data_IF_231109303373
#
_entry.id   IF_231109303373
#
_cell.length_a   1.000
_cell.length_b   1.000
_cell.length_c   1.000
_cell.angle_alpha   90.00
_cell.angle_beta   90.00
_cell.angle_gamma   90.00
#
_symmetry.space_group_name_H-M   'P 1'
#
loop_
_entity.id
_entity.type
_entity.pdbx_description
1 polymer ?
#
# COMPACT_ATOMS: atom_id res chain seq x y z
N UNK A 1 -54.23 -45.02 33.07
CA UNK A 1 -53.64 -46.93 33.11
C UNK A 1 -52.40 -46.43 31.59
N UNK A 2 -51.52 -46.60 33.14
CA UNK A 2 -50.48 -47.43 33.57
C UNK A 2 -49.83 -48.44 32.42
N UNK A 3 -48.89 -48.81 32.03
CA UNK A 3 -47.79 -49.22 33.18
C UNK A 3 -45.92 -48.84 32.31
N UNK A 4 -44.82 -48.44 32.79
CA UNK A 4 -43.85 -48.53 32.70
C UNK A 4 -42.96 -49.88 33.72
N UNK A 5 -42.24 -50.64 32.68
CA UNK A 5 -40.89 -50.53 33.33
C UNK A 5 -39.57 -50.43 32.31
N UNK A 6 -38.52 -49.79 33.28
CA UNK A 6 -36.96 -50.36 32.70
C UNK A 6 -36.39 -51.47 33.69
N UNK A 7 -35.23 -51.59 33.17
CA UNK A 7 -33.91 -51.33 33.30
C UNK A 7 -32.88 -51.64 32.31
N UNK A 8 -31.48 -51.04 32.64
CA UNK A 8 -30.52 -50.19 33.44
C UNK A 8 -29.10 -50.49 32.49
N UNK A 9 -28.67 -49.90 32.36
CA UNK A 9 -27.30 -49.37 33.02
C UNK A 9 -26.05 -48.50 32.10
N UNK A 10 -26.00 -47.73 32.96
CA UNK A 10 -24.58 -47.03 32.97
C UNK A 10 -23.25 -46.59 31.93
N UNK A 11 -22.50 -45.44 31.86
CA UNK A 11 -22.89 -44.30 32.97
C UNK A 11 -22.11 -43.32 32.29
N UNK A 12 -22.65 -42.17 32.29
CA UNK A 12 -22.40 -40.38 32.30
C UNK A 12 -21.17 -40.31 32.69
N UNK A 13 -20.56 -38.85 33.28
CA UNK A 13 -19.97 -38.41 31.92
C UNK A 13 -19.23 -37.32 31.81
N UNK A 14 -18.70 -36.33 30.90
CA UNK A 14 -17.56 -35.50 31.26
C UNK A 14 -17.09 -34.60 31.94
N UNK A 15 -16.61 -33.41 31.68
CA UNK A 15 -15.78 -32.80 32.55
C UNK A 15 -14.31 -32.39 32.79
N UNK A 16 -13.43 -31.69 32.32
CA UNK A 16 -13.21 -30.22 32.44
C UNK A 16 -12.64 -29.90 33.61
N UNK A 17 -11.42 -28.91 33.55
CA UNK A 17 -11.11 -28.70 34.72
C UNK A 17 -9.23 -29.22 35.23
N UNK A 18 -8.26 -27.92 35.11
CA UNK A 18 -6.97 -28.16 35.82
C UNK A 18 -6.01 -28.78 34.69
N UNK A 19 -5.29 -28.13 34.28
CA UNK A 19 -3.56 -28.24 34.63
C UNK A 19 -2.85 -26.76 34.25
N UNK A 20 -3.40 -26.31 35.74
CA UNK A 20 -2.62 -25.57 36.44
C UNK A 20 -1.45 -25.81 37.02
N UNK A 21 -0.24 -26.09 37.06
CA UNK A 21 0.66 -26.36 38.04
C UNK A 21 1.73 -27.58 38.04
N UNK A 22 2.66 -27.61 37.42
CA UNK A 22 3.52 -28.38 38.33
C UNK A 22 4.66 -28.92 37.13
N UNK A 23 6.01 -27.78 37.10
CA UNK A 23 7.16 -28.17 38.43
C UNK A 23 7.69 -27.04 38.01
N UNK A 24 8.33 -26.54 39.35
CA UNK A 24 9.38 -25.99 39.85
C UNK A 24 9.84 -27.14 40.83
N UNK A 25 11.44 -26.85 41.00
CA UNK A 25 12.28 -27.59 41.83
C UNK A 25 12.09 -29.36 42.14
N UNK A 26 13.63 -29.70 41.77
CA UNK A 26 14.11 -30.40 42.13
C UNK A 26 15.48 -30.42 41.61
N UNK A 27 16.97 -29.43 42.17
CA UNK A 27 18.23 -29.66 42.95
C UNK A 27 18.20 -30.94 43.51
N UNK A 28 19.03 -32.18 43.54
CA UNK A 28 20.93 -31.91 43.98
C UNK A 28 21.07 -33.15 43.30
N UNK A 29 22.33 -33.34 43.13
CA UNK A 29 23.57 -33.91 43.44
C UNK A 29 23.64 -35.35 42.41
N UNK A 30 24.88 -35.34 41.75
CA UNK A 30 25.30 -37.07 40.75
C UNK A 30 26.72 -36.30 39.98
N UNK A 31 27.85 -36.10 40.62
CA UNK A 31 28.89 -35.89 39.54
C UNK A 31 29.70 -36.98 39.09
N UNK A 32 29.67 -36.66 37.63
CA UNK A 32 30.39 -37.31 36.96
C UNK A 32 31.28 -36.78 36.06
N UNK A 33 32.65 -36.85 36.52
CA UNK A 33 34.02 -36.38 35.18
C UNK A 33 34.03 -37.17 34.40
N UNK A 34 33.50 -36.86 33.00
CA UNK A 34 34.56 -37.30 31.93
C UNK A 34 35.08 -35.97 31.32
N UNK A 35 36.22 -36.47 31.41
CA UNK A 35 37.12 -35.41 30.20
C UNK A 35 36.84 -35.23 28.60
N UNK A 36 36.12 -34.06 28.32
CA UNK A 36 36.05 -34.22 26.78
C UNK A 36 36.60 -32.87 26.68
N UNK A 37 38.05 -33.54 25.71
CA UNK A 37 38.90 -32.26 24.91
C UNK A 37 38.07 -31.33 24.35
N UNK A 38 38.20 -30.15 24.14
CA UNK A 38 37.87 -28.70 23.76
C UNK A 38 38.33 -29.31 21.92
N UNK A 39 36.78 -29.45 20.81
CA UNK A 39 37.31 -29.15 19.73
C UNK A 39 37.77 -27.84 19.15
N UNK A 40 38.75 -27.58 17.84
CA UNK A 40 39.40 -26.44 18.28
C UNK A 40 37.96 -25.74 17.65
N UNK A 41 37.74 -24.17 18.17
CA UNK A 41 37.22 -22.88 17.70
C UNK A 41 37.39 -22.78 16.38
N UNK A 42 36.50 -23.21 15.33
CA UNK A 42 36.72 -22.82 13.89
C UNK A 42 35.89 -21.28 14.49
N UNK A 43 36.49 -20.26 14.39
CA UNK A 43 36.37 -18.81 13.87
C UNK A 43 36.13 -18.78 12.27
N UNK A 44 34.87 -18.59 11.27
CA UNK A 44 34.74 -17.70 10.94
C UNK A 44 33.48 -17.72 10.89
N UNK A 45 32.38 -16.74 11.51
CA UNK A 45 31.50 -15.80 10.86
C UNK A 45 32.29 -15.33 9.14
N UNK A 46 31.93 -15.83 8.28
CA UNK A 46 31.82 -14.40 7.07
C UNK A 46 30.32 -14.03 6.67
N UNK A 47 30.39 -12.75 8.04
CA UNK A 47 29.62 -11.74 7.91
C UNK A 47 30.58 -10.41 7.55
N UNK A 48 30.23 -10.48 6.51
CA UNK A 48 31.53 -9.28 6.07
C UNK A 48 30.21 -8.23 5.73
N UNK A 49 29.95 -8.31 6.90
CA UNK A 49 29.00 -6.82 6.70
C UNK A 49 29.74 -5.80 6.05
N UNK A 50 29.63 -5.74 5.17
CA UNK A 50 30.00 -4.44 4.27
C UNK A 50 29.80 -2.88 4.38
N UNK A 51 30.47 -2.34 5.49
CA UNK A 51 29.75 -1.28 5.86
C UNK A 51 30.03 -0.14 4.47
N UNK A 52 28.82 0.23 4.22
CA UNK A 52 28.24 0.67 3.16
C UNK A 52 28.65 2.44 3.25
N UNK A 53 29.52 2.72 2.81
CA UNK A 53 29.89 3.95 2.63
C UNK A 53 29.40 5.16 1.58
N UNK A 54 28.16 5.65 2.26
CA UNK A 54 27.04 6.51 1.93
C UNK A 54 27.96 7.53 1.46
N UNK A 55 28.37 7.87 0.15
CA UNK A 55 28.89 8.87 -0.79
C UNK A 55 28.10 10.39 0.44
N UNK A 56 29.55 11.49 0.27
CA UNK A 56 29.18 12.71 0.73
C UNK A 56 27.77 13.60 -0.08
N UNK A 57 27.91 13.39 -1.42
CA UNK A 57 26.92 13.76 -2.05
C UNK A 57 25.50 13.05 -1.95
N UNK A 58 25.55 11.70 -1.53
CA UNK A 58 24.25 11.07 -0.99
C UNK A 58 23.97 12.16 0.47
N UNK A 59 24.70 12.28 1.46
CA UNK A 59 24.51 12.42 2.42
C UNK A 59 24.32 14.19 2.40
N UNK A 60 24.93 14.82 1.18
CA UNK A 60 24.39 16.18 1.05
C UNK A 60 22.49 16.64 0.87
N UNK A 61 22.65 15.22 -0.18
CA UNK A 61 20.90 15.43 -0.24
C UNK A 61 20.26 15.39 0.78
N UNK A 62 20.31 13.95 1.76
CA UNK A 62 19.78 13.56 2.78
C UNK A 62 19.36 14.76 3.35
N UNK A 63 20.54 15.93 3.89
CA UNK A 63 20.67 16.71 4.83
C UNK A 63 19.64 17.88 4.31
N UNK A 64 19.87 17.99 3.37
CA UNK A 64 18.98 19.13 2.56
C UNK A 64 17.50 18.47 2.31
N UNK A 65 17.26 17.30 2.13
CA UNK A 65 15.97 16.65 2.18
C UNK A 65 15.20 16.82 3.94
N UNK A 66 15.92 16.54 5.36
CA UNK A 66 16.16 16.97 6.16
C UNK A 66 15.65 17.97 6.96
N UNK A 67 16.59 19.37 6.60
CA UNK A 67 16.13 20.21 6.26
C UNK A 67 14.39 21.09 5.94
N UNK A 68 14.35 20.45 4.73
CA UNK A 68 13.36 20.73 4.21
C UNK A 68 12.11 20.44 4.56
N UNK A 69 12.13 18.86 5.17
CA UNK A 69 11.45 18.17 5.49
C UNK A 69 10.74 18.80 7.73
N UNK A 70 12.08 19.57 7.68
CA UNK A 70 11.89 20.21 9.12
C UNK A 70 11.63 21.84 9.33
N UNK A 71 11.54 22.45 8.10
CA UNK A 71 10.78 23.68 7.76
C UNK A 71 9.10 23.40 7.51
N UNK A 72 8.91 22.09 6.73
CA UNK A 72 7.51 21.45 6.39
C UNK A 72 6.87 21.74 7.61
N UNK A 73 7.40 20.81 8.57
CA UNK A 73 6.80 20.08 9.76
C UNK A 73 6.38 20.78 10.68
N UNK A 74 7.49 21.95 10.61
CA UNK A 74 7.14 23.19 11.71
C UNK A 74 5.63 23.84 11.59
N UNK A 75 4.95 23.37 10.23
CA UNK A 75 3.47 24.11 10.15
C UNK A 75 2.51 23.13 10.49
N UNK A 76 2.69 21.82 10.82
CA UNK A 76 1.90 20.71 11.33
C UNK A 76 0.48 21.12 11.79
N UNK A 77 -0.74 20.63 11.41
CA UNK A 77 -1.75 21.40 12.03
C UNK A 77 -2.50 19.38 11.54
N UNK A 78 -2.86 19.15 12.76
CA UNK A 78 -3.73 17.59 12.97
C UNK A 78 -5.13 17.86 12.88
N UNK A 79 -5.80 16.81 12.17
CA UNK A 79 -7.23 16.94 12.04
C UNK A 79 -7.61 14.86 12.34
N UNK A 80 -8.56 15.15 12.43
CA UNK A 80 -9.28 13.47 13.36
C UNK A 80 -10.78 13.37 13.12
N UNK A 81 -10.67 12.64 12.29
CA UNK A 81 -12.46 12.27 12.35
C UNK A 81 -12.59 10.67 11.99
N UNK A 82 -13.74 10.48 12.83
CA UNK A 82 -14.01 8.98 13.28
C UNK A 82 -15.54 8.68 13.45
N UNK A 83 -16.31 8.49 12.65
CA UNK A 83 -17.71 7.67 12.54
C UNK A 83 -18.10 6.91 13.70
N UNK A 84 -19.03 7.22 13.83
CA UNK A 84 -19.75 7.11 15.08
C UNK A 84 -19.91 5.44 15.49
N UNK A 85 -19.66 5.04 16.33
CA UNK A 85 -19.80 3.64 16.17
C UNK A 85 -18.79 2.92 16.09
N UNK A 86 -17.31 3.78 15.12
CA UNK A 86 -16.79 2.53 14.47
C UNK A 86 -15.54 2.64 15.48
N UNK A 87 -14.37 1.86 15.78
CA UNK A 87 -13.29 2.10 16.36
C UNK A 87 -12.00 2.52 15.51
N UNK A 88 -12.85 2.61 13.74
CA UNK A 88 -12.01 3.26 12.73
C UNK A 88 -11.61 4.82 12.54
N UNK A 89 -11.00 5.48 12.47
CA UNK A 89 -10.41 6.96 12.03
C UNK A 89 -9.74 6.99 11.01
N UNK A 90 -9.93 8.73 10.32
CA UNK A 90 -8.89 9.40 9.55
C UNK A 90 -8.31 10.01 10.07
N UNK A 91 -6.92 10.56 10.24
CA UNK A 91 -6.49 11.88 10.49
C UNK A 91 -5.69 12.19 9.35
N UNK A 92 -5.89 13.56 9.12
CA UNK A 92 -5.18 14.62 8.23
C UNK A 92 -4.10 15.50 8.84
N UNK A 93 -2.83 15.73 8.65
CA UNK A 93 -1.61 16.34 8.75
C UNK A 93 -1.72 17.26 7.66
N UNK A 94 -2.05 18.40 8.17
CA UNK A 94 -1.52 19.72 6.98
C UNK A 94 -0.16 19.83 7.26
N UNK A 95 0.58 20.26 6.22
CA UNK A 95 2.13 20.33 6.13
C UNK A 95 1.90 21.35 5.27
N UNK A 96 1.06 22.43 4.92
CA UNK A 96 0.77 23.27 4.37
C UNK A 96 1.43 24.65 5.25
N UNK A 97 2.02 26.11 4.05
CA UNK A 97 2.85 26.72 4.67
C UNK A 97 1.68 27.57 4.69
N UNK A 98 1.73 28.49 6.07
CA UNK A 98 -0.06 29.48 6.11
C UNK A 98 0.58 30.83 5.52
N UNK A 99 -0.18 31.55 5.26
CA UNK A 99 -0.46 33.03 4.96
C UNK A 99 0.94 33.78 5.61
N UNK A 100 1.35 34.51 5.10
CA UNK A 100 2.34 35.58 5.92
C UNK A 100 2.28 36.06 7.03
N UNK A 101 0.91 36.77 6.91
CA UNK A 101 -0.20 37.68 8.19
C UNK A 101 0.16 36.71 9.72
N UNK A 102 -0.56 35.25 9.18
CA UNK A 102 -0.16 34.24 9.65
C UNK A 102 0.72 33.78 10.65
N UNK A 103 1.87 33.81 9.73
CA UNK A 103 3.06 32.69 10.41
C UNK A 103 3.55 33.83 11.17
N UNK A 104 3.02 34.89 10.89
CA UNK A 104 3.96 36.31 12.03
C UNK A 104 2.99 36.25 13.22
N UNK A 105 1.68 35.58 13.62
CA UNK A 105 0.90 35.75 14.29
C UNK A 105 1.03 34.02 15.16
N UNK A 106 1.22 33.47 14.32
CA UNK A 106 1.99 31.91 14.91
C UNK A 106 3.06 32.09 16.15
N UNK A 107 4.14 32.91 15.51
CA UNK A 107 4.92 32.87 16.18
C UNK A 107 5.25 33.69 17.65
N UNK A 108 4.07 34.89 16.91
CA UNK A 108 4.04 35.55 18.41
C UNK A 108 3.26 34.92 19.09
N UNK A 109 2.05 34.39 18.87
CA UNK A 109 1.07 34.07 19.75
C UNK A 109 1.10 32.67 20.08
N UNK A 110 1.48 31.60 19.92
CA UNK A 110 1.34 30.47 20.02
C UNK A 110 0.33 29.65 19.32
N UNK A 111 0.22 29.97 18.16
CA UNK A 111 -1.24 29.42 18.14
C UNK A 111 -1.37 28.15 17.45
N UNK A 112 -2.35 27.16 17.27
CA UNK A 112 -2.85 26.28 16.71
C UNK A 112 -3.35 26.81 15.31
N UNK A 113 -2.74 26.27 14.10
CA UNK A 113 -3.08 25.79 12.89
C UNK A 113 -4.24 25.52 12.76
N UNK A 114 -5.23 25.66 11.58
CA UNK A 114 -6.57 24.74 11.03
C UNK A 114 -6.44 25.65 9.68
N UNK A 115 -6.41 24.15 9.20
CA UNK A 115 -6.40 24.38 7.19
C UNK A 115 -8.01 24.49 7.69
N UNK A 116 -8.93 25.40 6.76
CA UNK A 116 -9.85 25.24 5.81
C UNK A 116 -10.37 24.08 4.75
N UNK A 117 -11.16 23.29 5.35
CA UNK A 117 -11.66 22.43 4.13
C UNK A 117 -10.93 20.86 4.12
N UNK A 118 -9.75 21.13 4.89
CA UNK A 118 -9.37 19.41 5.00
C UNK A 118 -10.22 18.82 6.37
N UNK A 119 -11.14 19.24 6.84
CA UNK A 119 -11.95 19.29 7.97
C UNK A 119 -13.02 17.79 7.09
N UNK A 120 -13.36 18.90 6.38
CA UNK A 120 -14.83 18.29 5.50
C UNK A 120 -14.27 16.74 5.03
N UNK A 121 -12.93 17.01 4.08
CA UNK A 121 -12.16 16.07 3.67
C UNK A 121 -11.77 15.07 4.10
N UNK A 122 -11.32 15.24 5.85
CA UNK A 122 -10.74 13.87 6.43
C UNK A 122 -12.35 13.15 7.46
N UNK A 123 -13.97 13.81 7.30
CA UNK A 123 -15.18 13.85 7.73
C UNK A 123 -15.40 12.77 6.72
N UNK A 124 -15.30 13.19 5.62
CA UNK A 124 -16.28 12.42 4.26
C UNK A 124 -15.18 11.32 4.39
N UNK A 125 -13.65 11.37 3.77
CA UNK A 125 -13.30 10.29 3.67
C UNK A 125 -13.45 8.99 4.75
N UNK A 126 -13.02 9.57 5.67
CA UNK A 126 -13.53 8.99 7.28
C UNK A 126 -15.02 8.03 7.21
N UNK A 127 -16.41 8.79 6.88
CA UNK A 127 -17.56 7.77 6.47
C UNK A 127 -17.79 7.19 5.30
N UNK A 128 -17.00 8.03 4.25
CA UNK A 128 -16.65 6.58 3.22
C UNK A 128 -16.01 5.21 3.49
N UNK A 129 -14.70 5.46 4.05
CA UNK A 129 -13.94 4.44 4.55
C UNK A 129 -14.90 3.52 5.94
N UNK A 130 -15.85 3.21 6.44
CA UNK A 130 -16.66 3.30 7.21
C UNK A 130 -18.23 2.50 7.27
N UNK A 131 -19.07 3.49 6.23
CA UNK A 131 -20.32 3.24 6.31
C UNK A 131 -20.40 2.94 4.37
N UNK A 132 -19.50 2.69 3.90
CA UNK A 132 -20.38 2.17 2.36
C UNK A 132 -19.58 1.00 2.18
N UNK A 133 -19.78 0.04 0.56
CA UNK A 133 -19.52 -1.39 0.73
C UNK A 133 -17.53 -1.50 0.53
N UNK A 134 -16.81 -0.11 0.86
CA UNK A 134 -15.70 -0.52 0.76
C UNK A 134 -15.32 -0.60 2.28
N UNK A 135 -16.28 -0.80 2.75
CA UNK A 135 -16.04 -0.75 5.01
C UNK A 135 -15.20 -2.00 5.39
N UNK A 136 -15.82 -3.30 4.75
CA UNK A 136 -15.22 -4.66 5.52
C UNK A 136 -13.70 -4.36 4.81
N UNK A 137 -13.37 -3.86 3.51
CA UNK A 137 -11.64 -3.55 3.15
C UNK A 137 -11.06 -2.33 3.42
N UNK A 138 -11.76 -1.42 3.76
CA UNK A 138 -10.77 -0.47 4.46
C UNK A 138 -9.98 -0.57 5.62
N UNK A 139 -8.57 -0.34 5.68
CA UNK A 139 -8.21 -0.35 7.01
C UNK A 139 -8.84 0.51 8.37
N UNK A 140 -8.45 -0.01 9.35
CA UNK A 140 -9.17 0.95 10.55
C UNK A 140 -8.42 1.98 10.55
N UNK A 141 -7.45 2.45 10.22
CA UNK A 141 -6.38 3.83 10.82
C UNK A 141 -6.14 4.29 9.23
N UNK A 142 -6.61 5.12 9.05
CA UNK A 142 -5.95 5.97 7.73
C UNK A 142 -5.46 6.79 7.46
N UNK A 143 -4.21 7.68 7.45
CA UNK A 143 -3.57 8.66 7.63
C UNK A 143 -3.40 9.63 6.10
N UNK A 144 -3.19 10.56 6.15
CA UNK A 144 -2.91 11.64 4.91
C UNK A 144 -2.02 12.68 5.48
N UNK A 145 -0.96 13.28 4.47
CA UNK A 145 -0.07 14.38 4.74
C UNK A 145 -0.21 15.35 3.85
N UNK A 146 -0.76 16.03 3.86
CA UNK A 146 -0.77 17.36 2.67
C UNK A 146 0.18 18.46 2.87
N UNK A 147 0.19 18.21 1.56
CA UNK A 147 1.75 19.61 1.57
C UNK A 147 1.69 20.01 0.07
N UNK A 148 2.02 21.52 0.14
CA UNK A 148 2.49 21.88 -1.13
C UNK A 148 3.22 21.32 -2.47
N UNK A 149 2.89 21.47 -3.31
CA UNK A 149 3.14 20.79 -4.61
C UNK A 149 4.51 21.10 -5.03
N UNK A 150 4.85 22.66 -4.63
CA UNK A 150 6.15 23.54 -4.78
C UNK A 150 7.07 22.67 -4.80
N UNK A 151 7.07 22.08 -3.62
CA UNK A 151 8.04 21.57 -2.21
C UNK A 151 8.39 19.86 -2.82
N UNK A 152 7.95 19.38 -3.66
CA UNK A 152 7.68 18.23 -4.19
C UNK A 152 9.36 17.53 -4.32
N UNK A 153 9.98 18.31 -5.50
CA UNK A 153 10.84 17.93 -5.63
C UNK A 153 12.44 17.46 -4.40
N UNK A 154 11.70 19.19 -3.54
CA UNK A 154 12.84 19.00 -2.24
C UNK A 154 12.52 18.00 -1.07
N UNK A 155 11.68 17.88 -1.21
CA UNK A 155 10.68 16.33 0.26
C UNK A 155 10.89 14.68 -0.68
N UNK A 156 10.90 14.65 -1.92
CA UNK A 156 11.02 13.78 -2.49
C UNK A 156 12.18 13.63 -4.20
N UNK A 157 12.94 13.85 -3.51
CA UNK A 157 14.29 13.99 -4.85
C UNK A 157 14.06 12.77 -5.71
N UNK A 158 13.87 11.47 -4.72
CA UNK A 158 13.89 10.06 -5.25
C UNK A 158 13.11 9.90 -6.60
N UNK A 159 12.12 10.56 -6.19
CA UNK A 159 10.83 10.45 -7.46
C UNK A 159 11.02 11.08 -8.78
N UNK A 160 10.49 10.63 -10.13
CA UNK A 160 10.77 11.40 -11.31
C UNK A 160 9.26 12.86 -11.01
N UNK A 161 9.44 13.55 -11.40
CA UNK A 161 8.61 15.01 -10.42
C UNK A 161 7.25 15.24 -10.82
N UNK A 162 6.64 14.28 -11.35
CA UNK A 162 5.37 14.15 -12.16
C UNK A 162 4.46 13.18 -11.10
N UNK A 163 4.12 13.04 -9.82
CA UNK A 163 3.55 12.41 -9.26
C UNK A 163 2.00 13.05 -8.77
N UNK A 164 1.18 12.91 -8.78
CA UNK A 164 -0.09 13.40 -8.47
C UNK A 164 -0.54 13.12 -6.99
N UNK A 165 0.08 12.12 -6.16
CA UNK A 165 0.10 11.54 -5.18
C UNK A 165 0.61 10.30 -4.76
N UNK A 166 0.98 9.88 -3.99
CA UNK A 166 1.11 8.42 -3.53
C UNK A 166 1.13 7.99 -2.45
N UNK A 167 1.24 6.64 -2.42
CA UNK A 167 0.94 6.04 -0.96
C UNK A 167 2.40 5.20 -0.27
N UNK A 168 2.72 5.37 0.94
CA UNK A 168 3.57 4.25 1.40
C UNK A 168 3.13 3.17 1.96
N UNK A 169 3.33 1.96 1.47
CA UNK A 169 2.68 0.64 1.62
C UNK A 169 4.07 0.44 3.00
N UNK A 170 4.82 0.49 2.95
CA UNK A 170 6.05 0.05 4.00
C UNK A 170 5.68 0.38 5.35
N UNK A 171 5.88 -0.55 6.70
CA UNK A 171 5.51 -0.10 7.89
C UNK A 171 4.38 -0.59 8.48
N UNK A 172 3.43 -1.08 7.53
CA UNK A 172 1.83 -1.14 8.62
C UNK A 172 1.65 -0.12 8.57
N UNK A 173 2.00 1.46 8.04
CA UNK A 173 1.21 2.64 7.66
C UNK A 173 0.74 2.51 6.79
N UNK A 174 -0.58 2.85 6.83
CA UNK A 174 -1.62 3.77 5.67
C UNK A 174 -1.90 5.30 5.71
N UNK A 175 -0.39 5.92 5.32
CA UNK A 175 -0.46 7.25 4.68
C UNK A 175 -0.44 7.17 3.27
N UNK A 176 -1.47 8.32 3.23
CA UNK A 176 -1.33 9.07 1.52
C UNK A 176 -0.64 10.33 1.57
N UNK A 177 0.06 10.52 0.74
CA UNK A 177 0.87 11.77 0.60
C UNK A 177 0.34 12.52 -0.75
N UNK A 178 -0.73 13.51 -0.38
CA UNK A 178 -1.26 14.66 -1.32
C UNK A 178 -0.53 16.04 -1.39
N UNK A 179 -0.01 15.81 -2.41
CA UNK A 179 0.80 17.32 -2.71
C UNK A 179 -0.52 18.27 -3.67
N UNK A 180 -0.65 19.24 -2.99
CA UNK A 180 -1.73 20.01 -3.06
C UNK A 180 -1.33 21.54 -4.03
N UNK A 181 -1.89 21.69 -5.13
CA UNK A 181 -1.77 22.98 -5.46
C UNK A 181 -1.70 23.98 -5.64
N UNK A 182 -0.99 25.19 -4.40
CA UNK A 182 -1.56 26.79 -4.22
C UNK A 182 -2.14 27.22 -5.76
N UNK A 183 -3.62 27.82 -5.91
CA UNK A 183 -4.08 28.73 -6.72
C UNK A 183 -3.28 30.12 -6.71
N UNK A 184 -3.85 31.08 -7.85
CA UNK A 184 -3.36 32.34 -7.94
C UNK A 184 -3.91 32.96 -6.61
N UNK A 185 -5.18 32.81 -6.09
CA UNK A 185 -5.70 33.40 -5.39
C UNK A 185 -4.99 33.23 -4.22
N UNK A 186 -4.40 32.43 -3.58
CA UNK A 186 -3.74 31.80 -2.56
C UNK A 186 -4.35 30.40 -2.04
N UNK A 187 -5.72 30.37 -2.58
CA UNK A 187 -6.10 28.94 -2.07
C UNK A 187 -5.40 27.69 -2.56
N UNK A 188 -5.75 26.51 -1.63
CA UNK A 188 -5.12 25.25 -2.29
C UNK A 188 -6.45 24.55 -3.31
N UNK A 189 -6.18 24.06 -4.19
CA UNK A 189 -7.10 23.22 -5.24
C UNK A 189 -7.02 21.82 -4.67
N UNK A 190 -8.03 21.63 -4.01
CA UNK A 190 -8.17 20.32 -3.67
C UNK A 190 -8.77 19.10 -5.05
N UNK A 191 -8.17 17.93 -5.30
CA UNK A 191 -8.77 17.18 -6.18
C UNK A 191 -9.27 15.80 -5.34
N UNK A 192 -10.12 15.40 -5.13
CA UNK A 192 -11.00 14.15 -4.18
C UNK A 192 -10.58 12.65 -5.15
N UNK A 193 -10.62 12.37 -6.02
CA UNK A 193 -10.38 11.89 -7.24
C UNK A 193 -8.59 11.13 -6.61
N UNK A 194 -8.08 11.81 -6.29
CA UNK A 194 -6.51 11.38 -6.35
C UNK A 194 -7.39 11.08 -4.91
N UNK A 195 -7.44 11.02 -3.76
CA UNK A 195 -7.29 10.86 -2.48
C UNK A 195 -8.29 9.25 -2.93
N UNK A 196 -9.18 9.43 -3.42
CA UNK A 196 -9.89 7.85 -3.59
C UNK A 196 -8.95 7.24 -4.15
N UNK A 197 -7.95 7.46 -4.86
CA UNK A 197 -7.28 6.27 -6.09
C UNK A 197 -6.07 5.96 -4.83
N UNK A 198 -5.34 7.23 -4.07
CA UNK A 198 -4.66 6.66 -3.12
C UNK A 198 -5.24 5.52 -1.93
N UNK A 199 -6.06 6.33 -1.88
CA UNK A 199 -7.17 5.07 -0.50
C UNK A 199 -7.35 3.57 -1.27
N UNK A 200 -7.62 3.54 -2.31
CA UNK A 200 -8.18 2.27 -3.11
C UNK A 200 -6.15 1.52 -3.00
N UNK A 201 -5.04 2.19 -3.12
CA UNK A 201 -3.95 1.11 -3.53
C UNK A 201 -3.78 1.04 -1.88
N UNK A 202 -4.07 2.01 -0.58
CA UNK A 202 -4.18 1.66 0.42
C UNK A 202 -5.19 0.25 0.89
N UNK A 203 -5.86 -0.18 0.57
CA UNK A 203 -7.01 -0.93 0.42
C UNK A 203 -6.34 -2.42 -0.57
N UNK A 204 -5.99 -1.94 -1.23
CA UNK A 204 -4.86 -3.21 -2.02
C UNK A 204 -3.73 -3.88 -1.00
N UNK A 205 -3.28 -2.43 -0.89
CA UNK A 205 -2.21 -3.54 0.51
C UNK A 205 -2.47 -3.75 1.51
N UNK A 206 -3.80 -3.35 2.35
CA UNK A 206 -4.54 -4.06 3.13
C UNK A 206 -4.74 -5.52 3.00
N UNK A 207 -5.65 -5.84 1.71
CA UNK A 207 -5.66 -7.21 0.99
C UNK A 207 -5.16 -8.33 0.94
N UNK A 208 -3.58 -7.73 0.75
CA UNK A 208 -2.69 -8.69 0.17
C UNK A 208 -2.01 -9.22 1.57
N UNK A 209 -2.01 -7.96 2.61
CA UNK A 209 -1.72 -8.19 3.92
C UNK A 209 -2.45 -9.67 4.74
N UNK A 210 -3.70 -9.22 4.66
CA UNK A 210 -5.05 -9.96 5.33
C UNK A 210 -4.52 -11.60 4.47
N UNK A 211 -4.23 -11.52 3.21
CA UNK A 211 -4.53 -12.78 2.58
C UNK A 211 -2.96 -13.58 3.01
N UNK A 212 -2.01 -12.51 3.38
CA UNK A 212 -0.69 -13.41 3.19
C UNK A 212 -0.01 -13.37 4.76
N UNK A 213 -1.51 -14.32 5.63
CA UNK A 213 -1.30 -14.03 7.59
C UNK A 213 -0.23 -12.71 7.94
N UNK A 214 -0.44 -11.79 7.46
CA UNK A 214 0.46 -10.41 7.86
C UNK A 214 1.37 -10.08 6.89
N UNK A 215 2.10 -11.06 5.75
CA UNK A 215 3.10 -10.82 5.04
C UNK A 215 2.43 -10.24 3.61
N UNK A 216 2.80 -9.30 2.93
CA UNK A 216 2.82 -8.66 1.70
C UNK A 216 3.55 -9.62 0.98
N UNK A 217 2.39 -10.21 0.21
CA UNK A 217 2.56 -10.81 -1.01
C UNK A 217 2.75 -10.05 -2.26
N UNK A 218 3.37 -10.59 -3.69
CA UNK A 218 3.22 -9.42 -4.48
C UNK A 218 1.71 -9.96 -5.62
N UNK A 219 1.17 -10.27 -5.00
CA UNK A 219 -0.40 -10.99 -5.40
C UNK A 219 -1.03 -9.42 -6.13
N UNK A 220 -1.60 -9.36 -5.73
CA UNK A 220 -2.62 -7.89 -6.59
C UNK A 220 -1.65 -6.92 -6.69
N UNK A 221 -1.08 -6.24 -6.13
CA UNK A 221 0.38 -5.68 -6.44
C UNK A 221 1.06 -5.80 -8.07
N UNK A 222 1.31 -7.34 -8.70
CA UNK A 222 0.86 -7.39 -9.82
C UNK A 222 -0.01 -7.75 -11.23
N UNK A 223 -1.24 -7.54 -10.49
CA UNK A 223 -2.55 -7.53 -10.81
C UNK A 223 -2.76 -6.67 -12.08
N UNK A 224 -3.62 -7.28 -13.28
CA UNK A 224 -2.96 -6.20 -14.40
C UNK A 224 -4.34 -5.14 -14.20
N UNK A 225 -5.76 -5.88 -13.58
CA UNK A 225 -6.66 -4.61 -13.57
C UNK A 225 -6.33 -3.78 -11.53
N UNK A 226 -5.33 -4.02 -11.19
CA UNK A 226 -5.17 -3.18 -9.84
C UNK A 226 -5.35 -1.88 -9.96
N UNK A 227 -4.83 -0.74 -10.85
CA UNK A 227 -4.95 0.28 -10.79
C UNK A 227 -6.06 0.81 -11.24
N UNK A 228 -6.57 -0.47 -12.24
CA UNK A 228 -8.20 -0.09 -12.72
C UNK A 228 -9.40 -0.45 -11.44
N UNK A 229 -9.13 -0.84 -10.23
CA UNK A 229 -9.99 -0.88 -9.42
C UNK A 229 -9.87 0.10 -8.41
N UNK A 230 -8.19 0.52 -8.27
CA UNK A 230 -8.05 2.49 -7.47
C UNK A 230 -8.60 3.44 -8.61
N UNK A 231 -8.71 3.45 -9.92
CA UNK A 231 -9.47 4.26 -10.79
C UNK A 231 -11.04 4.48 -10.46
N UNK A 232 -11.51 2.76 -10.29
CA UNK A 232 -13.03 2.45 -10.22
C UNK A 232 -13.00 3.17 -8.50
N UNK A 233 -13.00 2.93 -7.43
CA UNK A 233 -12.60 3.60 -6.16
C UNK A 233 -12.76 5.13 -6.12
N UNK A 234 -11.69 5.40 -6.81
CA UNK A 234 -11.96 7.35 -7.03
C UNK A 234 -12.94 7.17 -7.32
N UNK A 235 -13.78 7.29 -8.24
CA UNK A 235 -14.68 7.61 -9.14
C UNK A 235 -15.99 7.44 -8.22
N UNK A 236 -16.12 5.96 -7.63
CA UNK A 236 -16.99 6.07 -6.57
C UNK A 236 -16.82 6.98 -5.33
N UNK A 237 -15.42 7.41 -4.89
CA UNK A 237 -15.68 8.21 -4.13
C UNK A 237 -15.73 9.98 -4.26
N UNK A 238 -15.71 9.69 -5.77
CA UNK A 238 -15.94 11.27 -6.07
C UNK A 238 -17.50 11.24 -6.14
N UNK A 239 -17.89 10.67 -6.70
CA UNK A 239 -19.52 10.32 -6.44
C UNK A 239 -20.17 10.54 -5.03
N UNK A 240 -20.18 9.57 -3.90
CA UNK A 240 -20.05 9.59 -3.08
C UNK A 240 -19.48 11.45 -2.54
N UNK A 241 -18.83 12.07 -2.90
CA UNK A 241 -18.49 13.83 -2.57
C UNK A 241 -19.93 14.15 -2.84
N UNK A 242 -19.96 14.10 -4.32
CA UNK A 242 -21.13 15.15 -4.61
C UNK A 242 -22.42 14.85 -4.19
N UNK A 243 -22.58 13.78 -3.73
CA UNK A 243 -23.82 13.28 -3.40
C UNK A 243 -23.99 13.83 -1.82
N UNK A 244 -22.61 13.71 -1.21
CA UNK A 244 -22.71 14.23 0.24
C UNK A 244 -22.92 16.30 -0.15
N UNK A 245 -22.31 16.26 -0.81
CA UNK A 245 -22.67 17.88 -1.41
C UNK A 245 -23.89 18.37 -1.94
N UNK A 246 -24.78 17.32 -1.71
CA UNK A 246 -26.45 17.73 -2.75
C UNK A 246 -25.86 18.16 -3.98
N UNK A 247 -25.03 17.61 -5.17
CA UNK A 247 -24.71 18.05 -6.20
C UNK A 247 -24.56 16.44 -6.67
N UNK A 248 -25.51 16.54 -8.22
CA UNK A 248 -25.29 15.50 -8.72
C UNK A 248 -24.36 15.17 -9.70
N UNK A 249 -23.71 13.92 -9.86
CA UNK A 249 -22.43 14.62 -10.98
C UNK A 249 -23.01 14.62 -12.26
N UNK A 250 -22.47 15.19 -13.16
CA UNK A 250 -22.34 15.92 -14.32
C UNK A 250 -21.84 14.95 -14.92
N UNK A 251 -21.63 13.87 -15.01
CA UNK A 251 -20.79 12.83 -15.67
C UNK A 251 -21.60 11.84 -16.16
N UNK A 252 -21.37 11.48 -17.61
CA UNK A 252 -22.41 10.66 -18.24
C UNK A 252 -21.75 9.54 -18.54
N UNK A 253 -21.97 8.50 -17.19
CA UNK A 253 -21.18 7.07 -17.34
C UNK A 253 -19.77 7.20 -16.71
N UNK A 254 -19.09 6.54 -15.88
CA UNK A 254 -18.01 6.04 -15.21
C UNK A 254 -16.91 6.31 -16.28
N UNK A 255 -17.10 6.30 -17.64
CA UNK A 255 -16.41 6.45 -18.82
C UNK A 255 -15.30 7.62 -19.21
N UNK A 256 -16.00 9.17 -19.39
CA UNK A 256 -15.20 10.03 -19.55
C UNK A 256 -14.41 10.78 -18.69
N UNK A 257 -14.66 10.64 -17.15
CA UNK A 257 -13.80 11.14 -16.42
C UNK A 257 -12.82 11.11 -15.93
N UNK A 258 -12.29 9.53 -16.22
CA UNK A 258 -10.90 9.47 -15.98
C UNK A 258 -9.85 9.50 -16.95
N UNK A 259 -10.40 10.26 -17.94
CA UNK A 259 -9.72 10.19 -18.84
C UNK A 259 -9.31 12.28 -19.48
N UNK A 260 -10.40 12.95 -19.14
CA UNK A 260 -9.78 14.26 -19.60
C UNK A 260 -8.84 14.81 -18.62
N UNK A 261 -8.77 14.47 -16.98
CA UNK A 261 -7.61 14.68 -16.92
C UNK A 261 -5.92 14.28 -17.33
N UNK A 262 -5.77 13.17 -18.14
CA UNK A 262 -4.40 12.68 -18.29
C UNK A 262 -4.11 12.69 -19.03
N UNK A 263 -4.67 12.87 -20.09
CA UNK A 263 -4.76 11.78 -21.86
C UNK A 263 -5.17 12.72 -22.99
N UNK A 264 -4.83 14.00 -22.18
CA UNK A 264 -4.60 15.69 -23.14
C UNK A 264 -6.21 15.49 -24.18
N UNK A 265 -7.32 15.01 -23.42
CA UNK A 265 -8.64 15.19 -23.81
C UNK A 265 -9.44 14.20 -24.82
N UNK A 266 -8.46 12.55 -24.93
CA UNK A 266 -9.16 11.77 -25.57
C UNK A 266 -10.00 11.47 -25.04
N UNK A 267 -11.01 10.68 -25.53
CA UNK A 267 -12.29 9.14 -25.02
C UNK A 267 -12.12 8.17 -24.74
N UNK A 268 -12.26 7.29 -24.29
CA UNK A 268 -12.49 6.14 -24.19
C UNK A 268 -12.71 5.30 -25.35
N UNK A 269 -12.97 5.68 -26.70
CA UNK A 269 -13.34 5.32 -28.02
C UNK A 269 -12.64 5.43 -28.60
N UNK A 270 -11.64 6.65 -28.42
CA UNK A 270 -10.37 7.39 -29.30
C UNK A 270 -9.29 5.89 -28.85
N UNK A 271 -9.24 6.13 -27.64
CA UNK A 271 -8.51 5.02 -26.79
C UNK A 271 -8.36 3.40 -27.37
N UNK A 272 -9.71 3.33 -27.95
CA UNK A 272 -10.12 1.84 -28.16
C UNK A 272 -9.99 1.52 -29.59
N UNK A 273 -9.75 2.73 -30.44
CA UNK A 273 -10.05 2.85 -31.87
C UNK A 273 -8.80 2.90 -32.80
N UNK A 274 -7.66 2.60 -32.23
CA UNK A 274 -6.50 2.22 -32.68
C UNK A 274 -5.15 3.77 -32.06
N UNK A 275 -5.62 4.34 -31.09
CA UNK A 275 -4.93 5.43 -30.63
C UNK A 275 -3.78 4.77 -30.10
N UNK A 276 -4.02 3.52 -29.49
CA UNK A 276 -3.01 3.23 -28.20
C UNK A 276 -2.07 2.82 -28.85
N UNK A 277 -2.33 2.03 -30.14
CA UNK A 277 -0.84 1.61 -30.71
C UNK A 277 0.30 2.17 -31.27
N UNK A 278 -0.46 3.50 -31.66
CA UNK A 278 0.28 4.40 -31.90
C UNK A 278 1.15 5.77 -30.75
N UNK A 279 0.68 5.74 -29.16
CA UNK A 279 1.06 6.27 -27.84
C UNK A 279 2.59 5.87 -27.32
N UNK A 280 3.22 6.43 -27.05
CA UNK A 280 4.26 6.17 -26.68
C UNK A 280 4.51 5.13 -25.32
N UNK A 281 5.17 4.49 -25.08
CA UNK A 281 5.12 3.66 -24.02
C UNK A 281 4.74 4.23 -22.44
N UNK A 282 5.38 5.75 -22.36
CA UNK A 282 4.54 6.30 -20.87
C UNK A 282 2.60 6.46 -21.27
N UNK A 283 2.42 6.97 -22.45
CA UNK A 283 1.32 7.39 -22.63
C UNK A 283 0.00 5.74 -23.08
N UNK A 284 0.79 4.96 -23.15
CA UNK A 284 0.44 3.73 -23.13
C UNK A 284 0.04 2.84 -21.84
N UNK A 285 0.76 3.74 -20.97
CA UNK A 285 0.69 2.79 -19.13
C UNK A 285 -0.40 3.79 -18.64
N UNK A 286 -0.75 4.97 -18.94
CA UNK A 286 -1.81 5.89 -18.67
C UNK A 286 -2.74 5.01 -19.37
N UNK A 287 -2.79 5.42 -20.13
CA UNK A 287 -4.18 4.78 -21.12
C UNK A 287 -4.66 3.52 -20.49
N UNK A 288 -3.70 2.28 -20.00
CA UNK A 288 -4.28 1.53 -19.19
C UNK A 288 -4.97 1.86 -18.25
N UNK A 289 -4.41 2.56 -17.18
CA UNK A 289 -5.41 3.05 -16.02
C UNK A 289 -6.47 3.45 -16.66
N UNK A 290 -6.86 4.43 -17.25
CA UNK A 290 -7.95 4.81 -17.84
C UNK A 290 -9.11 3.48 -18.57
N UNK A 291 -8.78 2.90 -19.36
CA UNK A 291 -9.09 1.74 -20.03
C UNK A 291 -9.42 0.05 -18.75
N UNK A 292 -8.69 -0.25 -17.62
CA UNK A 292 -8.36 -0.68 -16.38
C UNK A 292 -10.06 -0.37 -15.81
N UNK A 293 -9.41 1.19 -15.24
CA UNK A 293 -10.67 1.88 -14.53
C UNK A 293 -11.96 1.50 -15.10
N UNK A 294 -12.40 1.72 -16.19
CA UNK A 294 -13.77 1.74 -17.02
C UNK A 294 -14.05 0.27 -17.19
N UNK A 295 -12.87 -0.63 -17.36
CA UNK A 295 -13.59 -2.11 -17.10
C UNK A 295 -13.95 -2.71 -16.18
N UNK A 296 -12.88 -2.17 -14.63
CA UNK A 296 -13.51 -2.84 -13.57
C UNK A 296 -14.54 -2.08 -13.17
N UNK A 297 -15.37 -0.94 -13.61
CA UNK A 297 -16.27 -0.15 -13.19
C UNK A 297 -17.81 -0.78 -13.69
N UNK A 298 -17.34 -1.36 -15.13
CA UNK A 298 -18.17 -2.65 -15.67
C UNK A 298 -18.74 -3.43 -14.62
N UNK A 299 -17.77 -4.29 -13.95
CA UNK A 299 -17.62 -5.43 -13.60
C UNK A 299 -18.41 -4.52 -12.35
N UNK A 300 -18.25 -3.46 -11.39
CA UNK A 300 -18.88 -3.34 -10.53
C UNK A 300 -20.29 -2.96 -10.83
N UNK A 301 -20.49 -2.56 -12.23
CA UNK A 301 -22.23 -1.97 -12.16
C UNK A 301 -22.96 -2.94 -12.31
N UNK A 302 -22.39 -3.90 -12.91
CA UNK A 302 -22.84 -5.62 -13.11
C UNK A 302 -23.32 -6.31 -12.20
N UNK A 303 -22.21 -6.26 -11.28
CA UNK A 303 -21.73 -7.48 -10.47
C UNK A 303 -22.10 -6.94 -8.76
N UNK A 304 -22.01 -6.25 -8.90
CA UNK A 304 -21.66 -4.87 -7.61
C UNK A 304 -20.32 -5.03 -6.94
N UNK A 305 -19.78 -3.77 -6.25
CA UNK A 305 -18.90 -3.26 -5.52
C UNK A 305 -18.48 -4.27 -5.02
N UNK A 306 -18.97 -4.98 -4.02
CA UNK A 306 -18.73 -5.93 -2.87
C UNK A 306 -17.87 -7.33 -3.39
N UNK A 307 -18.95 -7.95 -4.79
CA UNK A 307 -18.43 -9.19 -5.20
C UNK A 307 -17.02 -9.05 -6.07
N UNK A 308 -17.30 -7.29 -6.86
CA UNK A 308 -15.65 -7.02 -7.30
C UNK A 308 -14.79 -6.96 -6.56
N UNK A 309 -14.86 -6.37 -5.28
CA UNK A 309 -13.84 -6.60 -4.18
C UNK A 309 -13.61 -7.70 -3.49
N UNK A 310 -14.53 -8.73 -3.41
CA UNK A 310 -14.45 -10.27 -3.27
C UNK A 310 -13.58 -11.07 -3.93
N UNK A 311 -13.46 -10.63 -5.48
CA UNK A 311 -12.38 -11.32 -6.03
C UNK A 311 -11.02 -10.65 -6.03
N UNK A 312 -10.91 -9.32 -6.07
CA UNK A 312 -9.66 -9.04 -5.69
C UNK A 312 -8.89 -9.98 -4.69
N UNK A 313 -9.68 -9.84 -3.43
CA UNK A 313 -9.77 -10.85 -2.56
C UNK A 313 -9.44 -12.08 -2.49
N UNK A 314 -10.20 -13.38 -3.29
CA UNK A 314 -9.56 -14.09 -3.42
C UNK A 314 -8.64 -14.11 -4.68
N UNK A 315 -7.88 -13.28 -5.27
CA UNK A 315 -6.79 -13.59 -5.98
C UNK A 315 -5.60 -13.24 -5.38
N UNK A 316 -6.02 -12.00 -4.39
CA UNK A 316 -4.90 -12.12 -3.06
C UNK A 316 -4.67 -13.36 -2.77
N UNK A 317 -5.61 -13.87 -1.89
CA UNK A 317 -5.48 -15.36 -1.07
C UNK A 317 -4.85 -16.08 -1.97
N UNK A 318 -5.51 -16.70 -3.10
CA UNK A 318 -4.65 -17.83 -4.01
C UNK A 318 -3.35 -17.66 -4.31
N UNK A 319 -2.78 -16.38 -4.20
CA UNK A 319 -1.07 -16.05 -4.98
C UNK A 319 -0.85 -16.05 -3.54
N UNK A 320 -1.22 -15.69 -2.18
CA UNK A 320 -0.35 -15.80 -1.49
C UNK A 320 -0.14 -17.72 -0.79
N UNK A 321 -1.58 -18.32 -1.55
CA UNK A 321 -1.25 -19.42 -1.05
C UNK A 321 -0.16 -20.17 -1.36
N UNK A 322 -0.21 -19.78 -3.17
CA UNK A 322 0.61 -20.43 -3.94
C UNK A 322 1.56 -19.95 -3.61
N UNK A 323 2.61 -18.81 -3.34
CA UNK A 323 3.50 -18.46 -2.08
C UNK A 323 4.39 -18.94 -1.56
N UNK A 324 3.42 -19.43 -0.54
CA UNK A 324 3.48 -20.30 0.71
C UNK A 324 4.26 -21.91 0.41
N UNK A 325 2.80 -22.48 -0.76
CA UNK A 325 3.05 -23.64 -1.15
C UNK A 325 5.10 -23.75 -1.80
N UNK A 326 5.32 -22.88 -2.68
CA UNK A 326 6.31 -22.79 -3.17
C UNK A 326 7.27 -22.31 -2.15
N UNK A 327 7.42 -21.83 -1.37
CA UNK A 327 8.43 -21.64 0.06
C UNK A 327 8.19 -22.80 0.64
N UNK A 328 7.53 -23.55 0.82
CA UNK A 328 7.58 -24.78 1.98
C UNK A 328 8.09 -25.83 0.92
N UNK A 329 8.08 -25.85 -0.23
CA UNK A 329 8.77 -27.01 -1.39
C UNK A 329 10.34 -26.99 -1.35
N UNK A 330 10.38 -25.49 -1.29
CA UNK A 330 12.06 -24.78 -1.56
C UNK A 330 12.53 -25.13 -0.22
N UNK A 331 12.12 -24.66 1.22
CA UNK A 331 12.73 -25.45 2.11
C UNK A 331 12.89 -26.81 2.17
N UNK A 332 11.78 -26.91 1.91
CA UNK A 332 11.65 -28.79 2.11
C UNK A 332 13.14 -29.48 1.43
N UNK A 333 13.27 -28.97 -0.23
CA UNK A 333 14.41 -28.87 -1.46
C UNK A 333 15.74 -28.74 -0.45
N UNK A 334 16.20 -27.36 0.42
CA UNK A 334 16.87 -27.42 0.87
C UNK A 334 17.53 -28.05 1.99
N UNK A 335 16.39 -28.44 2.75
CA UNK A 335 16.54 -29.64 3.84
C UNK A 335 17.11 -30.79 3.31
N UNK A 336 17.08 -31.06 1.96
CA UNK A 336 17.02 -32.51 1.81
C UNK A 336 18.52 -32.82 0.95
N UNK A 337 18.92 -31.32 0.28
CA UNK A 337 19.94 -31.54 -0.53
C UNK A 337 21.07 -31.05 0.15
N UNK A 338 21.09 -30.11 1.22
CA UNK A 338 22.19 -29.76 1.90
C UNK A 338 22.27 -28.31 1.53
N UNK A 339 23.18 -27.27 1.66
CA UNK A 339 23.05 -25.98 1.46
C UNK A 339 23.80 -25.33 0.02
N UNK A 340 23.93 -26.58 -0.66
CA UNK A 340 24.80 -26.34 -1.90
C UNK A 340 24.42 -26.62 -3.33
N UNK A 341 22.69 -27.04 -3.25
CA UNK A 341 22.25 -26.61 -4.40
C UNK A 341 20.85 -25.81 -4.45
N UNK A 342 21.19 -24.07 -5.19
CA UNK A 342 20.54 -23.33 -5.37
C UNK A 342 19.70 -22.61 -4.24
N UNK A 343 19.97 -21.46 -3.91
CA UNK A 343 19.21 -20.68 -2.35
C UNK A 343 18.22 -20.11 -3.60
N UNK A 344 16.72 -20.85 -3.48
CA UNK A 344 15.79 -19.84 -4.74
C UNK A 344 15.19 -18.96 -2.98
N UNK A 345 15.78 -17.87 -3.12
CA UNK A 345 15.03 -16.43 -1.93
C UNK A 345 13.17 -16.02 -2.67
N UNK A 346 12.15 -16.48 -1.58
CA UNK A 346 11.07 -15.94 -2.25
C UNK A 346 11.12 -14.44 -1.19
N UNK A 347 10.67 -13.41 -2.76
CA UNK A 347 10.64 -12.06 -1.81
C UNK A 347 9.29 -12.03 -0.97
N UNK A 348 8.97 -12.63 -0.13
CA UNK A 348 7.75 -11.92 0.34
C UNK A 348 8.54 -10.09 0.77
N UNK A 349 7.38 -9.15 1.47
CA UNK A 349 8.60 -8.42 2.08
C UNK A 349 10.26 -8.26 2.14
N UNK A 350 10.82 -7.96 1.44
CA UNK A 350 12.00 -8.25 1.09
C UNK A 350 12.78 -7.81 2.89
N UNK A 351 13.06 -9.17 2.68
CA UNK A 351 14.49 -9.05 3.92
C UNK A 351 15.19 -7.86 3.62
N UNK A 352 14.64 -6.74 3.52
CA UNK A 352 15.57 -5.62 3.14
C UNK A 352 16.73 -6.28 3.29
N UNK A 353 17.59 -5.97 2.48
CA UNK A 353 18.95 -6.18 2.39
C UNK A 353 19.50 -4.80 3.02
N UNK A 354 20.14 -5.46 4.26
CA UNK A 354 20.29 -4.57 5.88
C UNK A 354 20.43 -3.29 4.96
N UNK A 355 19.49 -2.30 5.44
CA UNK A 355 19.36 -0.88 4.24
C UNK A 355 20.25 -0.73 4.92
N UNK A 356 21.35 0.34 4.59
CA UNK A 356 22.45 0.85 4.95
C UNK A 356 21.56 2.23 5.94
N UNK A 357 21.60 2.36 6.77
CA UNK A 357 20.74 3.23 7.67
C UNK A 357 21.64 5.00 7.25
N UNK A 358 21.60 5.73 7.35
CA UNK A 358 22.28 7.01 7.45
C UNK A 358 22.10 7.58 8.70
N UNK A 359 21.28 7.07 9.59
CA UNK A 359 21.28 7.50 11.13
C UNK A 359 19.94 6.47 11.89
N UNK A 360 20.22 6.35 12.88
CA UNK A 360 19.16 5.43 13.70
C UNK A 360 17.98 6.39 13.66
N UNK A 361 16.58 5.59 13.61
CA UNK A 361 15.66 6.17 13.54
C UNK A 361 15.05 7.15 14.17
N UNK A 362 15.50 6.66 15.93
CA UNK A 362 14.95 7.73 17.16
C UNK A 362 16.69 9.06 16.47
N UNK A 363 17.20 8.97 16.21
CA UNK A 363 18.40 10.01 15.95
C UNK A 363 17.84 10.90 14.59
N UNK A 364 17.11 10.40 13.28
CA UNK A 364 16.41 10.95 12.50
C UNK A 364 14.99 11.96 12.59
N UNK A 365 14.69 11.23 13.79
CA UNK A 365 13.20 11.76 14.39
C UNK A 365 13.41 13.35 15.68
N UNK A 366 14.81 12.85 16.27
CA UNK A 366 15.04 14.01 16.76
C UNK A 366 15.18 15.35 16.10
N UNK A 367 15.87 15.09 14.76
CA UNK A 367 16.45 15.72 13.33
C UNK A 367 15.41 16.34 13.12
N UNK A 368 14.70 16.07 12.89
CA UNK A 368 12.81 16.03 12.07
C UNK A 368 12.00 17.22 12.98
N UNK A 369 12.81 17.47 14.42
CA UNK A 369 12.34 18.13 14.90
C UNK A 369 11.00 17.80 16.20
N UNK A 370 11.35 16.30 15.99
CA UNK A 370 10.28 15.72 17.29
C UNK A 370 11.10 15.53 18.75
N UNK A 371 10.36 15.63 19.97
CA UNK A 371 10.72 15.16 20.73
C UNK A 371 10.63 13.89 21.61
N UNK A 372 10.96 13.24 22.40
CA UNK A 372 11.29 11.86 22.60
C UNK A 372 9.92 11.30 23.04
N UNK A 373 9.33 12.16 23.74
CA UNK A 373 7.85 11.56 24.06
C UNK A 373 7.41 11.71 22.89
N UNK A 374 7.19 12.80 21.85
CA UNK A 374 6.29 12.73 20.77
C UNK A 374 6.35 11.21 19.83
N UNK A 375 7.79 10.62 19.98
CA UNK A 375 7.83 9.19 19.02
C UNK A 375 8.34 7.66 20.26
N UNK A 376 7.95 7.79 21.09
CA UNK A 376 8.19 6.93 22.27
C UNK A 376 7.13 5.88 21.56
N UNK A 377 7.97 4.61 21.95
CA UNK A 377 7.49 3.56 21.77
C UNK A 377 7.33 3.20 20.00
N UNK A 378 7.50 4.49 19.31
CA UNK A 378 7.48 4.14 17.42
C UNK A 378 8.93 3.30 17.47
N UNK A 379 8.46 2.23 16.35
CA UNK A 379 9.38 1.82 15.75
C UNK A 379 10.15 1.49 14.08
N UNK A 380 10.83 1.29 13.79
CA UNK A 380 11.01 1.58 11.94
C UNK A 380 10.83 0.02 11.71
N UNK A 381 10.03 -0.96 12.47
CA UNK A 381 9.96 -1.88 12.23
C UNK A 381 8.26 -1.88 11.52
N UNK A 382 7.72 -3.06 10.60
CA UNK A 382 6.91 -3.09 10.15
C UNK A 382 5.20 -3.48 10.40
N UNK A 383 6.03 -4.05 12.21
CA UNK A 383 4.36 -3.80 12.68
C UNK A 383 3.43 -3.26 12.89
N UNK A 384 1.86 -3.30 12.91
CA UNK A 384 1.04 -3.01 12.58
C UNK A 384 0.53 -1.94 13.79
N UNK A 385 1.57 -1.59 14.61
CA UNK A 385 0.85 -1.25 16.01
C UNK A 385 1.18 -0.08 16.30
N UNK A 386 1.82 0.78 15.53
CA UNK A 386 1.92 2.45 15.75
C UNK A 386 0.37 3.18 14.71
N UNK A 387 -0.05 3.63 15.52
CA UNK A 387 -1.63 4.52 15.02
C UNK A 387 -1.49 5.87 14.95
N UNK A 388 0.22 6.75 15.05
CA UNK A 388 0.40 8.13 15.25
C UNK A 388 0.67 8.42 13.21
N UNK A 389 0.17 9.54 12.83
CA UNK A 389 0.76 9.96 11.55
C UNK A 389 1.70 10.23 11.47
N UNK A 390 2.84 10.90 12.86
CA UNK A 390 4.15 11.27 12.74
C UNK A 390 4.80 10.03 12.48
N UNK A 391 4.56 8.84 13.03
CA UNK A 391 5.34 7.29 12.73
C UNK A 391 5.20 7.19 11.32
N UNK A 392 3.85 7.83 10.55
CA UNK A 392 3.75 7.26 9.12
C UNK A 392 4.72 8.30 8.30
N UNK A 393 4.91 9.23 8.88
CA UNK A 393 5.86 10.25 7.81
C UNK A 393 7.01 10.06 8.21
N UNK A 394 7.53 9.66 9.69
CA UNK A 394 8.94 9.38 9.79
C UNK A 394 9.55 8.11 9.21
N UNK A 395 8.42 7.08 8.98
CA UNK A 395 9.04 5.84 8.49
C UNK A 395 9.21 5.98 7.05
N UNK A 396 8.01 6.60 6.40
CA UNK A 396 8.43 7.30 5.03
C UNK A 396 9.75 8.17 4.75
N UNK A 397 10.13 8.96 5.36
CA UNK A 397 11.10 9.45 5.00
C UNK A 397 12.32 9.28 5.45
N UNK A 398 12.25 7.50 6.50
CA UNK A 398 13.15 6.74 6.59
C UNK A 398 13.21 5.40 5.70
N UNK A 399 12.14 5.05 4.85
CA UNK A 399 12.35 4.48 3.62
C UNK A 399 12.51 5.23 2.19
N UNK A 400 12.57 6.38 2.33
CA UNK A 400 13.30 7.23 0.83
C UNK A 400 14.62 7.44 1.28
N UNK A 401 15.23 7.48 2.18
CA UNK A 401 16.52 7.80 2.88
C UNK A 401 17.21 6.42 2.26
N UNK A 402 16.70 5.61 2.48
CA UNK A 402 17.13 3.69 2.35
C UNK A 402 17.15 3.87 0.40
N UNK A 403 15.96 4.37 0.25
CA UNK A 403 15.86 4.06 -1.44
C UNK A 403 16.81 5.16 -1.98
N UNK A 404 17.48 6.20 -1.73
CA UNK A 404 18.39 7.39 -2.63
C UNK A 404 19.70 6.57 -2.19
N UNK A 405 19.83 6.02 -0.82
CA UNK A 405 21.39 4.94 -0.90
C UNK A 405 21.40 3.95 -1.61
N UNK A 406 20.59 3.26 -1.69
CA UNK A 406 20.29 1.83 -2.85
C UNK A 406 20.49 2.30 -3.99
N UNK A 407 19.88 3.26 -4.57
CA UNK A 407 20.06 3.77 -5.69
C UNK A 407 21.27 4.07 -6.21
N UNK A 408 22.28 4.81 -5.41
CA UNK A 408 23.64 4.84 -5.77
C UNK A 408 24.76 4.28 -5.68
N UNK A 409 24.15 2.94 -4.84
CA UNK A 409 24.63 1.88 -4.96
C UNK A 409 24.47 0.73 -6.23
N UNK A 410 23.23 0.66 -6.89
CA UNK A 410 22.99 0.04 -7.75
C UNK A 410 23.23 0.92 -8.97
N UNK A 411 23.42 2.07 -9.11
CA UNK A 411 24.16 2.77 -10.22
C UNK A 411 25.84 2.88 -10.15
N UNK A 412 26.78 2.40 -8.91
CA UNK A 412 28.15 2.25 -9.59
C UNK A 412 27.95 0.55 -9.71
N UNK A 413 26.68 -0.69 -9.42
CA UNK A 413 26.66 -1.73 -9.87
C UNK A 413 26.25 -2.21 -11.31
N UNK A 414 25.58 -0.91 -12.21
CA UNK A 414 25.10 -0.72 -13.44
C UNK A 414 26.25 -0.63 -14.24
N UNK A 415 27.34 -0.11 -13.81
CA UNK A 415 28.73 0.49 -14.55
C UNK A 415 29.93 -1.05 -14.90
N UNK A 416 29.44 -1.90 -14.16
CA UNK A 416 30.34 -2.85 -14.30
C UNK A 416 29.56 -4.28 -15.05
N UNK A 417 28.28 -4.09 -15.65
CA UNK A 417 27.58 -5.58 -16.42
C UNK A 417 26.84 -4.66 -17.35
N UNK A 418 27.62 -4.77 -18.61
CA UNK A 418 27.15 -5.35 -20.05
C UNK A 418 26.71 -4.28 -20.77
N UNK A 419 26.66 -4.66 -22.22
CA UNK A 419 26.47 -3.34 -23.34
C UNK A 419 24.90 -3.74 -23.53
N UNK A 420 24.30 -2.26 -23.81
CA UNK A 420 23.15 -2.23 -24.51
C UNK A 420 23.28 -2.78 -26.07
N UNK A 421 22.92 -3.93 -26.22
CA UNK A 421 22.63 -4.24 -28.03
C UNK A 421 20.90 -4.02 -28.31
N UNK A 422 20.49 -3.48 -29.23
CA UNK A 422 19.38 -3.12 -30.02
C UNK A 422 18.51 -4.53 -29.63
N UNK A 423 17.98 -5.04 -28.67
CA UNK A 423 16.82 -6.06 -28.56
C UNK A 423 15.58 -5.55 -29.60
N UNK A 424 15.10 -6.72 -30.39
CA UNK A 424 14.01 -6.63 -31.35
C UNK A 424 12.87 -6.76 -30.46
N UNK A 425 12.35 -5.78 -30.16
CA UNK A 425 11.29 -6.43 -29.07
C UNK A 425 10.05 -6.97 -29.29
N UNK A 426 9.86 -8.29 -29.14
CA UNK A 426 8.43 -8.84 -29.50
C UNK A 426 7.05 -8.65 -29.58
N UNK A 427 6.35 -8.27 -30.39
CA UNK A 427 4.98 -7.41 -29.60
C UNK A 427 4.46 -8.31 -28.40
N UNK A 428 4.31 -7.31 -27.37
CA UNK A 428 4.21 -7.97 -25.96
C UNK A 428 2.42 -8.02 -26.44
N UNK A 429 1.34 -9.13 -25.23
CA UNK A 429 0.10 -9.67 -25.34
C UNK A 429 -0.46 -7.70 -25.21
N UNK A 430 -1.90 -7.43 -25.97
CA UNK A 430 -2.71 -6.65 -26.08
C UNK A 430 -3.26 -6.13 -24.61
N UNK A 431 -3.90 -5.39 -24.70
CA UNK A 431 -4.88 -4.88 -23.42
C UNK A 431 -6.19 -5.47 -23.09
N UNK A 432 -6.24 -6.31 -23.79
CA UNK A 432 -7.95 -6.66 -23.90
C UNK A 432 -7.18 -8.71 -23.93
N UNK A 433 -6.10 -9.11 -24.26
CA UNK A 433 -5.79 -10.41 -24.03
C UNK A 433 -5.43 -10.71 -23.25
N UNK A 434 -4.03 -9.32 -22.11
CA UNK A 434 -4.13 -9.41 -20.34
C UNK A 434 -5.85 -9.35 -19.49
N UNK A 435 -6.57 -8.16 -20.00
CA UNK A 435 -7.71 -8.03 -19.44
C UNK A 435 -8.51 -9.42 -19.49
N UNK A 436 -8.29 -10.56 -20.57
CA UNK A 436 -9.41 -11.19 -20.50
C UNK A 436 -8.97 -12.30 -20.01
N UNK A 437 -7.19 -12.56 -19.73
CA UNK A 437 -6.21 -13.73 -18.78
C UNK A 437 -6.72 -13.57 -17.64
N UNK A 438 -6.69 -12.00 -16.74
CA UNK A 438 -7.34 -11.39 -15.24
C UNK A 438 -8.37 -12.00 -15.08
N UNK A 439 -9.52 -11.87 -15.61
CA UNK A 439 -10.41 -12.44 -15.41
C UNK A 439 -11.14 -13.60 -16.15
N UNK A 440 -10.10 -14.60 -16.40
CA UNK A 440 -10.63 -15.98 -16.69
C UNK A 440 -9.70 -16.96 -15.73
N UNK A 441 -10.07 -16.57 -14.71
CA UNK A 441 -9.60 -17.24 -13.41
C UNK A 441 -10.86 -18.12 -12.76
N UNK A 442 -10.74 -19.41 -11.88
CA UNK A 442 -11.68 -20.11 -11.81
C UNK A 442 -12.03 -19.47 -10.54
N UNK A 443 -11.82 -18.43 -9.24
CA UNK A 443 -11.81 -17.17 -8.57
C UNK A 443 -12.99 -15.78 -9.28
N UNK A 444 -12.45 -15.87 -10.67
CA UNK A 444 -13.85 -15.00 -11.24
C UNK A 444 -15.25 -15.75 -11.25
N UNK A 445 -15.16 -17.15 -11.97
CA UNK A 445 -16.19 -17.91 -11.99
C UNK A 445 -17.13 -17.91 -10.33
N UNK A 446 -16.29 -18.29 -9.81
CA UNK A 446 -17.00 -18.72 -8.24
C UNK A 446 -17.57 -17.22 -7.93
N UNK A 447 -17.14 -15.87 -8.16
CA UNK A 447 -17.62 -14.88 -7.30
C UNK A 447 -18.40 -14.11 -8.59
N UNK A 448 -18.52 -14.17 -9.84
CA UNK A 448 -19.63 -13.44 -10.59
C UNK A 448 -20.20 -14.48 -11.05
N UNK A 449 -20.46 -15.70 -10.67
CA UNK A 449 -20.77 -16.84 -11.07
C UNK A 449 -20.58 -17.68 -12.62
N UNK A 450 -20.74 -19.21 -11.77
CA UNK A 450 -20.30 -20.26 -13.34
C UNK A 450 -20.38 -20.08 -14.64
N UNK A 451 -20.80 -18.95 -15.23
CA UNK A 451 -21.79 -18.97 -16.61
C UNK A 451 -20.64 -17.57 -16.84
N UNK A 452 -19.67 -16.89 -16.05
CA UNK A 452 -18.75 -15.85 -16.17
C UNK A 452 -17.97 -16.39 -17.29
N UNK A 453 -18.17 -15.26 -18.66
CA UNK A 453 -17.22 -15.46 -19.69
C UNK A 453 -16.39 -14.37 -19.48
N UNK A 454 -14.98 -14.08 -19.49
CA UNK A 454 -13.85 -12.87 -19.21
C UNK A 454 -13.88 -12.77 -20.65
N UNK A 455 -13.50 -13.64 -21.94
CA UNK A 455 -14.31 -13.17 -23.40
C UNK A 455 -15.21 -12.66 -23.45
N UNK A 456 -16.74 -12.78 -23.64
CA UNK A 456 -17.33 -11.92 -23.68
C UNK A 456 -17.77 -10.61 -23.14
N UNK A 457 -17.41 -10.94 -21.58
CA UNK A 457 -17.85 -9.64 -20.77
C UNK A 457 -16.93 -8.75 -21.29
N UNK A 458 -15.56 -8.59 -21.55
CA UNK A 458 -14.65 -7.82 -22.30
C UNK A 458 -14.68 -7.06 -23.46
N UNK A 459 -15.40 -7.86 -24.55
CA UNK A 459 -15.81 -7.89 -25.76
C UNK A 459 -17.23 -7.32 -25.71
N UNK A 460 -18.52 -7.45 -25.23
CA UNK A 460 -19.56 -6.70 -24.86
C UNK A 460 -19.26 -5.53 -24.09
N UNK A 461 -18.14 -4.96 -22.95
CA UNK A 461 -17.46 -3.79 -23.23
C UNK A 461 -17.14 -2.74 -23.53
N UNK A 462 -16.54 -3.63 -24.26
CA UNK A 462 -15.53 -2.73 -25.81
C UNK A 462 -16.48 -2.53 -26.32
N UNK A 463 -17.27 -3.00 -27.19
CA UNK A 463 -18.62 -2.72 -28.09
C UNK A 463 -19.32 -1.92 -27.38
N UNK A 464 -20.07 -1.91 -26.21
CA UNK A 464 -20.45 -0.77 -25.40
C UNK A 464 -20.32 0.65 -25.58
N UNK A 465 -18.81 0.48 -25.43
CA UNK A 465 -18.09 1.80 -25.50
C UNK A 465 -18.17 2.55 -27.16
N UNK A 466 -17.73 1.68 -27.74
CA UNK A 466 -17.78 1.99 -28.97
C UNK A 466 -19.02 2.65 -29.68
N UNK A 467 -20.02 2.42 -29.66
CA UNK A 467 -21.32 2.49 -29.69
C UNK A 467 -21.85 3.69 -28.96
N UNK A 468 -21.20 4.28 -27.98
CA UNK A 468 -21.49 5.61 -27.41
C UNK A 468 -21.43 6.38 -28.19
N UNK A 469 -22.53 7.78 -28.48
CA UNK A 469 -22.57 9.05 -28.96
C UNK A 469 -21.58 9.51 -27.87
N UNK A 470 -20.79 10.53 -29.23
CA UNK A 470 -20.14 11.40 -28.58
C UNK A 470 -21.40 12.71 -28.42
#
# INVERSE_FOLDING_TARGET
MSETPIPEKQSRPGGLVERLQNTKQKQENGSVTEKVEPLPKRRRSIESSREIKISESVKEKIDACIAKWRDVLQWKSLMKSQALGSPSYVRTISLLEPPPDIRQRVKEEDLTLHSPGLEAVTEILSTYATETHIAKYAPRHVHIAVYDRTNDKELFPEFDSDHAGFHVPRGGYPIIFWPIRKREDDTYGMSPHIIGHEFGEILVSKIERDAGDGVRGKGLDRHFLKEGLCEAIAHDFDVFQMRRSNKEPDFPAYDDRIIATKNRGASLKELLDDEYASLNDQAKSFAEYSLGGSLVSALIREFGFERTLSYFAEEANTSAQLEKKMRDETESLNRRHGSSTMQITFHTEPDLPTVPQYKPFDDLLIDLGYTREDFEGMTSASTPFDTRPEGGIAATIYGQFSLMIMKEEEGRAHWASAPEGPRKRKKGPSFFDRAIRSLDTAQAKEVFGHDFSAHNFVIDWRAKILDMKE
#
